data_IF_551952294200
#
_entry.id   IF_551952294200
#
_cell.length_a   1.000
_cell.length_b   1.000
_cell.length_c   1.000
_cell.angle_alpha   90.00
_cell.angle_beta   90.00
_cell.angle_gamma   90.00
#
_symmetry.space_group_name_H-M   'P 1'
#
loop_
_entity.id
_entity.type
_entity.pdbx_description
1 polymer ?
#
# COMPACT_ATOMS: atom_id res chain seq x y z
N UNK A 1 8.79 -41.59 -1.74
CA UNK A 1 9.87 -40.35 -2.36
C UNK A 1 9.86 -39.65 -1.74
N UNK A 2 10.52 -39.33 -0.73
CA UNK A 2 10.13 -37.76 -0.31
C UNK A 2 11.80 -36.92 -0.68
N UNK A 3 11.49 -36.54 -1.91
CA UNK A 3 12.40 -35.44 -2.35
C UNK A 3 12.04 -34.02 -1.18
N UNK A 4 13.07 -33.31 -1.12
CA UNK A 4 12.92 -31.76 -0.53
C UNK A 4 12.31 -31.17 -1.66
N UNK A 5 10.88 -30.54 -1.13
CA UNK A 5 10.83 -29.63 -1.78
C UNK A 5 11.69 -28.41 -1.85
N UNK A 6 11.26 -27.36 -3.45
CA UNK A 6 12.11 -26.88 -4.17
C UNK A 6 12.11 -26.10 -2.98
N UNK A 7 13.66 -25.40 -2.58
CA UNK A 7 13.67 -23.83 -1.97
C UNK A 7 12.87 -23.09 -2.84
N UNK A 8 12.17 -22.07 -1.98
CA UNK A 8 11.53 -21.12 -2.28
C UNK A 8 11.90 -20.21 -3.12
N UNK A 9 11.55 -19.91 -4.25
CA UNK A 9 12.49 -18.58 -5.03
C UNK A 9 12.87 -17.39 -4.43
N UNK A 10 12.31 -17.15 -3.54
CA UNK A 10 12.52 -15.61 -2.88
C UNK A 10 13.44 -16.16 -1.58
N UNK A 11 13.61 -17.50 -0.80
CA UNK A 11 13.94 -17.55 0.39
C UNK A 11 13.09 -17.77 1.27
N UNK A 12 12.93 -16.80 2.04
CA UNK A 12 12.22 -16.64 2.99
C UNK A 12 10.96 -15.63 2.54
N UNK A 13 9.74 -15.51 3.39
CA UNK A 13 9.21 -14.29 3.31
C UNK A 13 9.02 -12.53 3.49
N UNK A 14 10.25 -12.70 4.22
CA UNK A 14 10.97 -11.69 4.48
C UNK A 14 11.67 -10.66 3.84
N UNK A 15 12.04 -11.66 2.36
CA UNK A 15 12.39 -11.05 1.24
C UNK A 15 11.70 -10.19 0.29
N UNK A 16 10.32 -10.76 0.14
CA UNK A 16 9.15 -10.49 -0.30
C UNK A 16 8.35 -8.88 0.29
N UNK A 17 8.41 -9.54 2.05
CA UNK A 17 7.83 -8.44 2.40
C UNK A 17 9.09 -7.10 2.34
N UNK A 18 9.97 -7.17 2.52
CA UNK A 18 10.91 -6.22 2.56
C UNK A 18 10.49 -5.50 1.46
N UNK A 19 10.42 -5.70 -0.37
CA UNK A 19 10.17 -5.23 -1.20
C UNK A 19 8.73 -4.52 -1.46
N UNK A 20 7.51 -5.18 -0.67
CA UNK A 20 6.66 -4.80 -0.15
C UNK A 20 6.69 -3.34 0.43
N UNK A 21 7.22 -3.62 1.93
CA UNK A 21 7.76 -2.23 2.37
C UNK A 21 8.00 -1.12 1.62
N UNK A 22 9.02 -1.34 1.19
CA UNK A 22 9.67 -0.17 0.02
C UNK A 22 8.78 0.46 -1.08
N UNK A 23 7.79 -0.22 -1.64
CA UNK A 23 6.77 -0.06 -2.35
C UNK A 23 5.30 0.80 -1.87
N UNK A 24 4.99 0.43 -0.73
CA UNK A 24 4.23 1.18 0.26
C UNK A 24 4.91 2.51 0.45
N UNK A 25 6.30 2.69 0.86
CA UNK A 25 6.87 3.96 1.37
C UNK A 25 6.50 5.13 -0.23
N UNK A 26 6.62 4.58 -1.70
CA UNK A 26 7.04 4.87 -2.68
C UNK A 26 5.03 5.38 -2.88
N UNK A 27 4.20 4.19 -2.55
CA UNK A 27 2.56 4.93 -2.61
C UNK A 27 2.39 5.97 -1.58
N UNK A 28 3.23 6.05 -0.62
CA UNK A 28 2.70 7.41 0.40
C UNK A 28 3.30 8.20 -0.04
N UNK A 29 4.44 8.33 -0.51
CA UNK A 29 4.80 9.87 -1.40
C UNK A 29 3.79 9.84 -2.45
N UNK A 30 3.35 9.41 -3.51
CA UNK A 30 2.42 9.40 -4.62
C UNK A 30 1.39 9.94 -3.95
N UNK A 31 0.75 8.91 -3.03
CA UNK A 31 -0.15 9.99 -2.00
C UNK A 31 -0.36 11.29 -1.85
N UNK A 32 0.91 11.56 -1.00
CA UNK A 32 1.21 13.10 -0.98
C UNK A 32 0.77 14.04 -1.74
N UNK A 33 1.60 13.59 -2.96
CA UNK A 33 1.84 14.68 -4.18
C UNK A 33 0.79 14.89 -5.19
N UNK A 34 -0.34 13.90 -4.84
CA UNK A 34 -1.48 13.79 -5.36
C UNK A 34 -2.57 14.95 -4.82
N UNK A 35 -2.26 14.67 -3.58
CA UNK A 35 -3.25 15.28 -2.41
C UNK A 35 -2.43 16.84 -2.18
N UNK A 36 -1.38 17.57 -2.83
CA UNK A 36 -0.64 18.29 -2.89
C UNK A 36 -0.76 18.78 -4.55
N UNK A 37 -1.15 18.29 -5.02
CA UNK A 37 -1.69 18.50 -6.99
C UNK A 37 -2.83 19.17 -6.91
N UNK A 38 -4.01 18.13 -5.83
CA UNK A 38 -5.17 18.89 -5.78
C UNK A 38 -5.87 19.56 -5.06
N UNK A 39 -5.16 20.59 -4.11
CA UNK A 39 -4.98 21.40 -2.96
C UNK A 39 -5.67 20.40 -1.71
N UNK A 40 -5.41 19.45 -1.62
CA UNK A 40 -6.28 18.43 -0.56
C UNK A 40 -7.32 18.53 -0.98
N UNK A 41 -7.46 17.51 -2.38
CA UNK A 41 -8.58 17.38 -2.99
C UNK A 41 -9.89 18.22 -2.80
N UNK A 42 -9.59 19.62 -2.86
CA UNK A 42 -10.35 20.84 -2.97
C UNK A 42 -10.75 21.37 -4.21
N UNK A 43 -12.12 21.28 -4.77
CA UNK A 43 -12.55 21.76 -6.02
C UNK A 43 -12.65 23.21 -6.09
N UNK A 44 -12.06 23.54 -7.40
CA UNK A 44 -12.26 25.34 -7.69
C UNK A 44 -13.23 25.44 -7.62
N UNK A 45 -13.86 27.20 -7.57
CA UNK A 45 -14.64 27.49 -7.79
C UNK A 45 -15.36 27.37 -9.54
N UNK A 46 -16.30 26.76 -9.26
CA UNK A 46 -16.68 26.86 -11.06
C UNK A 46 -16.42 25.38 -11.31
N UNK A 47 -16.26 24.33 -10.55
CA UNK A 47 -15.84 23.25 -10.83
C UNK A 47 -16.66 22.31 -11.52
N UNK A 48 -17.20 21.71 -12.58
CA UNK A 48 -17.61 20.58 -13.11
C UNK A 48 -18.39 19.44 -12.13
N UNK A 49 -19.38 19.14 -12.21
CA UNK A 49 -19.64 17.85 -11.47
C UNK A 49 -18.72 16.35 -11.20
N UNK A 50 -18.30 16.32 -12.69
CA UNK A 50 -16.98 14.67 -12.83
C UNK A 50 -15.84 15.58 -12.45
N UNK A 51 -15.20 17.13 -12.33
CA UNK A 51 -14.34 16.77 -11.53
C UNK A 51 -14.27 16.73 -10.08
N UNK A 52 -15.24 17.23 -9.47
CA UNK A 52 -15.37 17.33 -7.79
C UNK A 52 -16.16 15.55 -7.68
N UNK A 53 -16.51 14.88 -8.52
CA UNK A 53 -16.48 13.48 -8.35
C UNK A 53 -14.93 13.12 -8.45
N UNK A 54 -14.31 13.52 -9.39
CA UNK A 54 -13.13 12.67 -9.55
C UNK A 54 -12.00 13.34 -7.84
N UNK A 55 -12.16 14.26 -7.43
CA UNK A 55 -11.18 14.66 -6.29
C UNK A 55 -11.72 13.94 -5.23
N UNK A 56 -13.21 13.71 -5.04
CA UNK A 56 -14.04 12.93 -3.84
C UNK A 56 -13.55 11.38 -3.69
N UNK A 57 -13.63 11.45 -4.84
CA UNK A 57 -12.68 9.30 -5.67
C UNK A 57 -11.46 9.32 -4.88
N UNK A 58 -10.15 10.31 -5.32
CA UNK A 58 -8.92 10.19 -5.30
C UNK A 58 -8.92 10.51 -3.81
N UNK A 59 -9.65 11.15 -2.77
CA UNK A 59 -9.74 11.43 -0.99
C UNK A 59 -10.01 9.71 -0.86
N UNK A 60 -10.79 9.39 -1.39
CA UNK A 60 -11.68 7.45 -0.75
C UNK A 60 -10.72 7.00 -0.90
N UNK A 61 -9.84 6.84 -2.46
CA UNK A 61 -8.47 5.84 -2.83
C UNK A 61 -7.56 6.41 -1.75
N UNK A 62 -6.80 7.32 -1.72
CA UNK A 62 -6.07 7.88 -0.03
C UNK A 62 -6.61 7.50 1.24
N UNK A 63 -7.38 7.29 1.19
CA UNK A 63 -8.15 6.99 2.68
C UNK A 63 -8.07 4.81 3.06
N UNK A 64 -8.42 4.53 1.48
CA UNK A 64 -8.35 3.01 1.77
C UNK A 64 -7.05 2.31 1.67
N UNK A 65 -6.25 3.36 0.45
CA UNK A 65 -4.47 2.34 0.68
C UNK A 65 -4.16 3.14 1.88
N UNK A 66 -4.18 3.83 2.32
CA UNK A 66 -3.55 4.12 3.77
C UNK A 66 -4.12 3.15 4.80
N UNK A 67 -5.16 2.66 4.96
CA UNK A 67 -5.86 1.82 5.28
C UNK A 67 -4.83 0.20 5.40
N UNK A 68 -5.20 0.02 4.06
CA UNK A 68 -4.75 -0.96 3.25
C UNK A 68 -3.29 -1.59 3.59
N UNK A 69 -2.05 -0.38 3.65
CA UNK A 69 -0.83 -0.54 3.76
C UNK A 69 -0.51 -0.54 5.36
N UNK A 70 -1.20 0.13 6.49
CA UNK A 70 -1.13 -0.61 7.79
C UNK A 70 -1.51 -1.66 8.18
N UNK A 71 -2.50 -2.16 7.49
CA UNK A 71 -3.34 -3.64 7.82
C UNK A 71 -1.93 -4.85 7.15
N UNK A 72 -1.71 -4.06 6.32
CA UNK A 72 -0.56 -5.22 5.69
C UNK A 72 1.00 -4.93 6.60
N UNK A 73 1.81 -3.92 7.05
CA UNK A 73 3.02 -3.58 7.23
C UNK A 73 2.41 -3.94 9.16
N UNK A 74 1.61 -3.51 9.63
CA UNK A 74 1.36 -3.83 10.72
C UNK A 74 0.86 -5.40 11.36
N UNK A 75 0.00 -6.19 10.62
CA UNK A 75 -0.79 -6.70 11.03
C UNK A 75 -0.20 -8.05 10.18
N UNK A 76 -0.59 -7.67 8.98
CA UNK A 76 -0.11 -9.25 8.14
C UNK A 76 1.24 -9.48 8.05
N UNK A 77 2.21 -8.88 7.62
CA UNK A 77 3.44 -8.83 7.42
C UNK A 77 4.30 -9.67 8.90
N UNK A 78 3.79 -8.78 9.95
CA UNK A 78 4.64 -9.17 11.15
C UNK A 78 4.07 -10.82 11.50
N UNK A 79 2.64 -10.88 11.43
CA UNK A 79 1.93 -11.94 11.56
C UNK A 79 2.93 -12.90 11.01
N UNK A 80 2.91 -13.43 9.39
CA UNK A 80 3.69 -14.00 8.50
C UNK A 80 5.16 -14.22 8.89
N UNK A 81 6.17 -13.11 9.33
CA UNK A 81 7.09 -13.94 9.88
C UNK A 81 7.32 -14.34 10.73
N UNK A 82 6.55 -14.03 12.30
CA UNK A 82 6.47 -14.61 13.05
C UNK A 82 6.27 -15.86 12.89
N UNK A 83 5.27 -16.42 11.65
CA UNK A 83 4.79 -17.76 11.78
C UNK A 83 5.92 -18.62 10.63
N UNK A 84 6.91 -17.94 10.11
CA UNK A 84 8.24 -18.58 9.06
C UNK A 84 9.16 -18.71 10.42
N UNK A 85 9.32 -18.32 11.75
CA UNK A 85 9.78 -18.25 12.57
C UNK A 85 11.08 -17.22 12.32
N UNK A 86 10.99 -16.15 11.15
CA UNK A 86 12.15 -15.23 11.15
C UNK A 86 11.25 -13.51 11.55
N UNK A 87 11.05 -13.97 12.94
CA UNK A 87 10.26 -12.39 13.92
C UNK A 87 11.51 -12.25 14.65
#
# INVERSE_FOLDING_TARGET
DGLPSPACPFGTVANPVRVMMREHDSAEDYLQSIRAGTSDFTPPEGACLGFTLLLHGLRQLENDLRNHIRLENEVLFTKALELEGTG
#
